data_IF_528712370691
#
_entry.id   IF_528712370691
#
_cell.length_a   1.000
_cell.length_b   1.000
_cell.length_c   1.000
_cell.angle_alpha   90.00
_cell.angle_beta   90.00
_cell.angle_gamma   90.00
#
_symmetry.space_group_name_H-M   'P 1'
#
loop_
_entity.id
_entity.type
_entity.pdbx_description
1 polymer ?
#
# COMPACT_ATOMS: atom_id res chain seq x y z
N UNK A 1 5.32 3.37 -13.77
CA UNK A 1 4.33 3.01 -13.24
C UNK A 1 3.83 1.48 -12.50
N UNK A 2 3.01 0.85 -13.22
CA UNK A 2 2.71 -0.76 -13.27
C UNK A 2 3.75 -1.50 -13.34
N UNK A 3 4.79 -0.92 -13.93
CA UNK A 3 6.37 -2.18 -13.43
C UNK A 3 6.84 -2.18 -11.77
N UNK A 4 6.13 -1.07 -11.08
CA UNK A 4 6.60 -0.79 -9.82
C UNK A 4 5.49 -1.51 -9.17
N UNK A 5 4.32 -1.78 -9.32
CA UNK A 5 3.43 -2.21 -9.14
C UNK A 5 3.73 -3.63 -9.12
N UNK A 6 3.84 -4.35 -10.18
CA UNK A 6 4.60 -5.45 -10.25
C UNK A 6 5.64 -6.12 -9.52
N UNK A 7 6.80 -5.02 -9.50
CA UNK A 7 7.37 -5.55 -8.56
C UNK A 7 7.83 -5.32 -7.40
N UNK A 8 6.60 -4.36 -6.60
CA UNK A 8 6.00 -4.45 -5.36
C UNK A 8 5.26 -6.07 -4.56
N UNK A 9 4.02 -6.65 -6.03
CA UNK A 9 4.26 -7.70 -5.89
C UNK A 9 4.96 -9.20 -5.51
N UNK A 10 5.55 -8.87 -6.78
CA UNK A 10 6.93 -9.98 -6.41
C UNK A 10 7.60 -9.96 -5.30
N UNK A 11 8.06 -8.44 -4.99
CA UNK A 11 8.97 -8.80 -2.92
C UNK A 11 7.93 -9.07 -2.25
N UNK A 12 6.32 -8.80 -2.19
CA UNK A 12 5.71 -9.60 -1.04
C UNK A 12 5.90 -10.67 -1.59
N UNK A 13 5.59 -11.32 -2.53
CA UNK A 13 5.93 -12.76 -2.80
C UNK A 13 7.24 -13.37 -2.34
N UNK A 14 8.16 -12.91 -3.14
CA UNK A 14 9.47 -13.09 -2.26
C UNK A 14 9.85 -13.18 -0.99
N UNK A 15 9.74 -11.82 -0.65
CA UNK A 15 9.90 -12.17 1.83
C UNK A 15 8.77 -12.60 2.02
N UNK A 16 7.58 -13.51 1.58
CA UNK A 16 6.49 -14.26 1.82
C UNK A 16 6.06 -13.56 3.93
N UNK A 17 5.86 -12.53 4.21
CA UNK A 17 5.29 -11.97 5.24
C UNK A 17 4.78 -12.69 6.18
N UNK A 18 3.76 -13.76 5.80
CA UNK A 18 3.34 -14.35 6.57
C UNK A 18 3.86 -15.69 6.78
N UNK A 19 4.59 -16.35 6.37
CA UNK A 19 6.13 -16.85 6.77
C UNK A 19 6.73 -16.33 8.17
N UNK A 20 7.43 -14.96 7.86
CA UNK A 20 8.01 -14.15 8.37
C UNK A 20 7.50 -13.88 10.16
N UNK A 21 5.89 -13.55 9.78
CA UNK A 21 5.41 -13.39 11.09
C UNK A 21 5.09 -14.74 11.95
N UNK A 22 5.57 -15.99 11.62
CA UNK A 22 5.92 -17.21 12.25
C UNK A 22 6.24 -17.49 12.92
N UNK A 23 7.31 -17.04 13.15
CA UNK A 23 8.81 -16.72 14.01
C UNK A 23 9.47 -15.74 14.80
N UNK A 24 9.16 -15.17 15.72
CA UNK A 24 9.31 -14.53 16.78
C UNK A 24 11.07 -13.88 16.48
N UNK A 25 11.84 -14.93 16.36
CA UNK A 25 13.08 -14.37 15.53
C UNK A 25 13.44 -13.46 14.55
N UNK A 26 12.28 -13.78 13.30
CA UNK A 26 11.94 -13.25 12.45
C UNK A 26 11.64 -11.60 12.08
N UNK A 27 10.97 -11.17 13.33
CA UNK A 27 10.22 -9.85 13.72
C UNK A 27 10.96 -8.74 13.40
N UNK A 28 12.32 -8.28 13.03
CA UNK A 28 13.03 -7.15 12.71
C UNK A 28 12.87 -7.53 10.65
N UNK A 29 13.22 -8.80 10.35
CA UNK A 29 12.46 -8.62 8.83
C UNK A 29 11.58 -8.14 9.09
N UNK A 30 10.51 -8.86 9.38
CA UNK A 30 8.86 -8.68 9.09
C UNK A 30 8.94 -7.50 9.18
N UNK A 31 8.88 -6.74 10.02
CA UNK A 31 8.74 -5.32 10.35
C UNK A 31 9.47 -4.04 8.89
N UNK A 32 10.37 -4.97 9.14
CA UNK A 32 11.37 -3.85 7.25
C UNK A 32 10.58 -4.28 6.41
N UNK A 33 10.02 -5.11 6.49
CA UNK A 33 9.28 -5.80 5.43
C UNK A 33 7.33 -5.17 5.07
N UNK A 34 7.25 -5.08 6.19
CA UNK A 34 5.88 -4.37 6.23
C UNK A 34 6.35 -2.74 6.10
N UNK A 35 7.11 -1.78 6.52
CA UNK A 35 7.69 -0.66 6.27
C UNK A 35 7.55 -0.30 5.06
N UNK A 36 8.76 -1.29 4.35
CA UNK A 36 8.74 -1.27 2.85
C UNK A 36 7.43 -1.09 2.04
N UNK A 37 6.36 -1.91 2.33
CA UNK A 37 5.10 -2.54 1.19
C UNK A 37 4.51 -1.22 1.60
N UNK A 38 4.19 -0.44 3.06
CA UNK A 38 3.69 0.81 3.14
C UNK A 38 3.77 1.85 2.73
N UNK A 39 5.48 2.09 2.12
CA UNK A 39 5.86 3.08 1.76
C UNK A 39 5.56 3.21 -0.15
N UNK A 40 5.85 1.92 -0.18
CA UNK A 40 5.51 1.44 -1.59
C UNK A 40 3.76 2.19 -1.86
N UNK A 41 3.17 1.61 -1.34
CA UNK A 41 1.63 1.46 -1.29
C UNK A 41 1.42 3.17 -1.74
N UNK A 42 2.01 3.94 -0.72
CA UNK A 42 1.57 5.65 0.17
C UNK A 42 2.40 6.58 -1.36
N UNK A 43 3.32 5.88 -1.48
CA UNK A 43 3.95 6.45 -3.14
C UNK A 43 3.21 6.03 -4.44
N UNK A 44 2.34 4.97 -4.56
CA UNK A 44 1.58 4.62 -5.82
C UNK A 44 0.31 5.72 -5.53
N UNK A 45 -0.25 5.62 -4.13
CA UNK A 45 -1.67 6.31 -4.11
C UNK A 45 -1.30 7.95 -4.42
N UNK A 46 -0.18 8.45 -3.80
CA UNK A 46 0.20 9.84 -4.61
C UNK A 46 0.34 9.93 -6.24
N UNK A 47 1.04 8.57 -6.83
CA UNK A 47 1.16 8.42 -8.44
C UNK A 47 -0.42 8.43 -8.84
N UNK A 48 -1.06 7.90 -8.51
CA UNK A 48 -2.85 7.77 -8.62
C UNK A 48 -3.34 8.77 -8.71
N UNK A 49 -3.24 9.51 -7.62
CA UNK A 49 -4.28 10.94 -7.64
C UNK A 49 -4.26 11.54 -8.47
N UNK A 50 -3.56 12.07 -9.56
CA UNK A 50 -4.58 12.66 -10.55
C UNK A 50 -5.08 11.63 -11.54
N UNK A 51 -5.57 10.60 -11.44
CA UNK A 51 -6.36 9.72 -12.02
C UNK A 51 -7.16 9.66 -11.63
N UNK A 52 -7.44 9.12 -10.42
CA UNK A 52 -8.23 8.14 -9.48
C UNK A 52 -7.96 8.66 -8.04
N UNK A 53 -8.39 10.45 -7.64
CA UNK A 53 -8.61 10.98 -6.38
C UNK A 53 -9.02 9.83 -5.94
N UNK A 54 -10.52 9.76 -5.66
CA UNK A 54 -11.21 9.24 -4.87
C UNK A 54 -10.46 7.75 -4.02
N UNK A 55 -9.82 7.03 -5.31
CA UNK A 55 -9.24 5.36 -4.76
C UNK A 55 -7.77 5.87 -4.06
N UNK A 56 -7.26 6.42 -4.68
CA UNK A 56 -5.91 7.09 -3.83
C UNK A 56 -6.14 7.39 -2.13
N UNK A 57 -7.33 8.54 -2.34
CA UNK A 57 -7.34 8.70 -0.96
C UNK A 57 -8.08 7.67 -0.29
N UNK A 58 -8.61 6.66 -0.36
CA UNK A 58 -9.64 5.52 0.14
C UNK A 58 -8.00 4.81 0.47
N UNK A 59 -7.35 4.60 -0.32
CA UNK A 59 -6.15 3.90 -0.03
C UNK A 59 -5.08 4.58 1.28
N UNK A 60 -5.08 5.77 0.81
CA UNK A 60 -4.33 6.49 1.71
C UNK A 60 -4.67 6.59 3.29
N UNK A 61 -5.85 6.82 3.59
CA UNK A 61 -6.31 6.70 4.62
C UNK A 61 -6.28 5.34 5.50
N UNK A 62 -6.19 4.23 4.68
CA UNK A 62 -6.27 3.13 5.13
C UNK A 62 -4.88 2.73 5.32
N UNK A 63 -3.93 3.18 4.85
CA UNK A 63 -2.56 3.07 5.31
C UNK A 63 -2.53 3.96 6.82
N UNK A 64 -3.65 4.48 7.38
CA UNK A 64 -3.28 5.40 8.15
C UNK A 64 -2.69 6.51 8.59
N UNK A 65 -2.28 6.63 6.99
CA UNK A 65 -1.29 8.34 6.71
C UNK A 65 -2.49 9.23 7.38
N UNK A 66 -2.03 10.64 7.54
CA UNK A 66 -2.13 11.94 8.02
C UNK A 66 -2.56 12.86 6.44
N UNK A 67 -3.31 13.68 6.89
CA UNK A 67 -4.15 14.24 6.37
C UNK A 67 -4.31 13.61 4.94
N UNK A 68 -4.37 14.43 3.45
CA UNK A 68 -5.15 13.84 2.51
C UNK A 68 -3.88 13.85 1.51
N UNK A 69 -4.03 12.46 0.13
CA UNK A 69 -2.91 12.63 -0.20
C UNK A 69 -2.54 13.29 -1.29
N UNK A 70 -3.88 14.44 -1.73
CA UNK A 70 -3.96 15.26 -2.52
C UNK A 70 -3.00 16.61 -2.07
N UNK A 71 -2.60 16.81 -0.81
CA UNK A 71 -1.95 17.49 0.04
C UNK A 71 -0.15 17.36 0.15
N UNK A 72 -0.03 15.57 -0.39
CA UNK A 72 1.37 15.64 0.26
C UNK A 72 2.04 15.70 -1.51
N UNK A 73 3.35 16.70 -1.46
CA UNK A 73 3.87 17.01 -2.28
C UNK A 73 5.42 15.92 -3.04
N UNK A 74 5.63 15.70 -4.31
CA UNK A 74 6.23 14.63 -4.81
C UNK A 74 7.65 15.29 -3.76
N UNK A 75 8.33 16.15 -3.81
CA UNK A 75 9.39 16.77 -3.20
C UNK A 75 9.67 15.66 -1.44
N UNK A 76 8.03 15.54 -0.85
CA UNK A 76 8.61 15.14 0.62
C UNK A 76 8.62 13.32 0.25
N UNK A 77 8.23 12.97 -0.98
CA UNK A 77 8.47 11.07 -1.22
C UNK A 77 9.30 10.78 -0.78
N UNK A 78 10.59 11.26 -0.96
CA UNK A 78 11.99 10.68 -0.60
C UNK A 78 11.52 10.35 1.12
N UNK A 79 11.63 11.24 1.70
CA UNK A 79 11.58 11.57 3.10
C UNK A 79 10.18 10.70 3.82
N UNK A 80 9.26 9.89 2.95
CA UNK A 80 8.17 9.60 3.59
C UNK A 80 8.55 8.84 4.55
N UNK A 81 8.18 8.94 6.13
CA UNK A 81 8.38 8.43 7.22
C UNK A 81 6.53 7.86 7.95
N UNK A 82 6.44 6.70 7.22
CA UNK A 82 4.94 5.64 7.52
C UNK A 82 5.41 5.45 9.45
N UNK A 83 6.37 5.62 10.06
CA UNK A 83 6.35 5.56 11.60
C UNK A 83 4.97 5.47 12.20
N UNK A 84 4.77 4.46 12.81
CA UNK A 84 3.46 5.17 13.79
C UNK A 84 2.22 4.98 13.25
N UNK A 85 2.20 5.10 11.54
CA UNK A 85 0.51 4.87 11.17
C UNK A 85 0.28 3.77 11.49
N UNK A 86 -1.17 3.56 11.73
CA UNK A 86 -1.55 2.61 12.00
C UNK A 86 -3.12 2.04 10.72
N UNK A 87 -2.67 1.40 10.06
CA UNK A 87 -3.05 0.54 9.04
C UNK A 87 -4.68 0.05 9.61
N UNK A 88 -5.97 0.47 8.52
CA UNK A 88 -7.07 -0.06 9.03
C UNK A 88 -7.49 -0.36 7.99
N UNK A 89 -8.36 -1.40 8.32
CA UNK A 89 -9.01 -2.50 7.50
C UNK A 89 -10.46 -2.06 7.56
N UNK A 90 -10.76 -1.23 6.15
CA UNK A 90 -11.73 -0.87 4.66
C UNK A 90 -12.15 -2.25 4.14
N UNK A 91 -13.44 -1.27 3.52
CA UNK A 91 -13.54 -2.01 2.19
C UNK A 91 -12.89 -2.61 1.28
N UNK A 92 -13.01 -3.31 0.18
CA UNK A 92 -12.29 -3.60 -0.87
C UNK A 92 -11.97 -2.88 -1.51
N UNK A 93 -10.47 -2.12 -2.29
CA UNK A 93 -10.72 -1.07 -2.63
C UNK A 93 -11.21 -0.74 -3.97
N UNK A 94 -11.14 -2.39 -4.80
CA UNK A 94 -11.76 -2.27 -6.05
C UNK A 94 -12.54 -3.48 -6.21
N UNK A 95 -14.02 -3.39 -5.08
CA UNK A 95 -14.70 -4.47 -5.71
C UNK A 95 -14.44 -5.41 -7.15
N UNK A 96 -14.55 -6.46 -7.26
CA UNK A 96 -14.80 -7.34 -8.64
C UNK A 96 -16.24 -6.69 -9.10
N UNK A 97 -16.47 -6.91 -10.31
CA UNK A 97 -17.80 -7.00 -10.48
C UNK A 97 -17.79 -8.31 -11.27
N UNK A 98 -19.44 -8.85 -10.73
CA UNK A 98 -20.01 -10.01 -11.15
C UNK A 98 -19.98 -10.51 -12.60
N UNK A 99 -19.09 -11.34 -13.30
CA UNK A 99 -19.42 -11.59 -14.56
C UNK A 99 -21.00 -11.66 -14.80
N UNK A 100 -21.43 -11.25 -16.23
CA UNK A 100 -22.63 -10.98 -16.79
C UNK A 100 -23.23 -12.22 -16.43
N UNK A 101 -24.60 -13.25 -16.45
CA UNK A 101 -24.73 -14.07 -16.54
C UNK A 101 -24.66 -14.49 -18.45
N UNK A 102 -23.90 -15.37 -18.64
CA UNK A 102 -24.35 -15.92 -20.10
C UNK A 102 -25.58 -16.43 -20.38
N UNK A 103 -25.85 -15.93 -21.35
CA UNK A 103 -27.09 -15.73 -22.15
C UNK A 103 -27.12 -16.91 -23.07
#
# INVERSE_FOLDING_TARGET
MWQTISRGNEYVDRQAPWKLAKDPANRAALESTLATLVRQLARQALYLFPFMPGKSEELWKALGAPDSAGEMRFDRLATLDASGWKVQKGAPLFPKTEPAPAA
#
